data_IF_761138513005
#
_entry.id   IF_761138513005
#
_cell.length_a   1.000
_cell.length_b   1.000
_cell.length_c   1.000
_cell.angle_alpha   90.00
_cell.angle_beta   90.00
_cell.angle_gamma   90.00
#
_symmetry.space_group_name_H-M   'P 1'
#
loop_
_entity.id
_entity.type
_entity.pdbx_description
1 polymer ?
#
# COMPACT_ATOMS: atom_id res chain seq x y z
N UNK A 1 -4.20 -9.78 -8.90
CA UNK A 1 -2.68 -9.25 -8.95
C UNK A 1 -2.20 -9.64 -9.94
N UNK A 2 -0.70 -9.24 -10.36
CA UNK A 2 -0.05 -9.83 -11.45
C UNK A 2 1.36 -10.69 -11.28
N UNK A 3 1.66 -11.33 -12.28
CA UNK A 3 2.95 -12.41 -12.16
C UNK A 3 4.43 -11.61 -12.01
N UNK A 4 4.37 -10.83 -12.62
CA UNK A 4 5.53 -9.90 -12.77
C UNK A 4 5.47 -8.49 -12.63
N UNK A 5 6.29 -7.83 -11.75
CA UNK A 5 6.29 -6.48 -11.75
C UNK A 5 7.74 -5.71 -11.99
N UNK A 6 7.41 -4.78 -13.18
CA UNK A 6 8.41 -3.80 -13.74
C UNK A 6 7.56 -2.59 -12.63
N UNK A 7 8.82 -1.78 -12.49
CA UNK A 7 8.31 -0.25 -11.35
C UNK A 7 9.86 0.55 -11.83
N UNK A 8 9.21 1.73 -12.21
CA UNK A 8 10.41 2.82 -12.29
C UNK A 8 10.13 3.84 -11.18
N UNK A 9 10.31 3.78 -10.11
CA UNK A 9 9.84 5.19 -8.95
C UNK A 9 11.14 5.22 -8.36
N UNK A 10 11.15 6.81 -7.83
CA UNK A 10 11.97 7.83 -7.45
C UNK A 10 12.90 7.17 -6.05
N UNK A 11 12.22 5.74 -5.32
CA UNK A 11 13.42 5.20 -4.19
C UNK A 11 13.46 3.91 -4.31
N UNK A 12 12.68 2.82 -5.82
CA UNK A 12 12.87 1.77 -6.00
C UNK A 12 12.75 1.54 -7.21
N UNK A 13 13.65 0.76 -8.23
CA UNK A 13 13.41 0.25 -9.58
C UNK A 13 13.63 -1.16 -9.27
N UNK A 14 12.52 -1.91 -10.12
CA UNK A 14 12.12 -3.08 -10.03
C UNK A 14 12.25 -3.65 -11.84
N UNK A 15 12.83 -4.58 -12.07
CA UNK A 15 12.68 -5.45 -12.91
C UNK A 15 12.25 -6.88 -12.75
N UNK A 16 11.33 -7.06 -13.78
CA UNK A 16 11.01 -8.48 -13.70
C UNK A 16 10.65 -9.31 -12.03
N UNK A 17 10.02 -8.19 -10.95
CA UNK A 17 9.88 -9.07 -9.54
C UNK A 17 8.83 -9.41 -10.35
N UNK A 18 8.95 -11.13 -9.24
CA UNK A 18 8.08 -12.38 -8.94
C UNK A 18 8.18 -12.71 -7.31
N UNK A 19 6.75 -12.38 -6.92
CA UNK A 19 6.21 -12.73 -6.04
C UNK A 19 5.06 -13.75 -5.50
N UNK A 20 5.83 -14.82 -4.99
CA UNK A 20 4.83 -16.18 -4.77
C UNK A 20 5.56 -16.60 -3.38
N UNK A 21 4.46 -18.16 -2.79
CA UNK A 21 3.34 -17.96 -3.83
C UNK A 21 2.36 -16.39 -3.91
N UNK A 22 1.20 -16.71 -4.38
CA UNK A 22 0.23 -15.25 -4.37
C UNK A 22 -0.66 -15.17 -3.47
N UNK A 23 -1.44 -13.99 -3.12
CA UNK A 23 -2.42 -14.13 -1.89
C UNK A 23 -3.49 -14.70 -1.94
N UNK A 24 -3.69 -16.24 -1.16
CA UNK A 24 -5.18 -16.54 -1.42
C UNK A 24 -6.40 -15.50 -1.60
N UNK A 25 -6.14 -14.36 -0.89
CA UNK A 25 -7.16 -13.16 -1.56
C UNK A 25 -7.37 -12.83 -2.92
N UNK A 26 -9.09 -12.63 -3.47
CA UNK A 26 -9.22 -12.14 -4.68
C UNK A 26 -9.67 -10.69 -4.74
N UNK A 27 -9.54 -9.80 -5.38
CA UNK A 27 -8.62 -9.72 -6.24
C UNK A 27 -7.16 -9.34 -5.80
N UNK A 28 -7.19 -8.57 -4.11
CA UNK A 28 -6.00 -8.46 -3.23
C UNK A 28 -6.42 -8.22 -1.98
N UNK A 29 -4.77 -8.26 -1.60
CA UNK A 29 -5.01 -8.51 0.35
C UNK A 29 -5.25 -6.51 0.69
N UNK A 30 -6.72 -6.36 1.29
CA UNK A 30 -7.02 -5.18 2.28
C UNK A 30 -5.66 -4.37 2.52
N UNK A 31 -5.38 -3.68 2.39
CA UNK A 31 -4.31 -1.84 2.80
C UNK A 31 -4.35 -1.50 4.01
N UNK A 32 -4.16 -1.74 4.68
CA UNK A 32 -4.26 -0.65 5.53
C UNK A 32 -3.06 0.41 6.33
N UNK A 33 -3.45 2.11 6.16
CA UNK A 33 -2.59 2.91 6.42
C UNK A 33 -3.03 3.38 7.41
N UNK A 34 -2.46 3.70 8.86
CA UNK A 34 -2.62 4.32 9.74
C UNK A 34 -2.04 5.37 10.28
N UNK A 35 -2.37 6.32 11.45
CA UNK A 35 -1.73 7.71 11.78
C UNK A 35 -2.73 8.32 12.04
N UNK A 36 -2.74 9.73 12.59
CA UNK A 36 -3.45 10.92 12.73
C UNK A 36 -2.93 12.28 11.55
N UNK A 37 -1.80 11.88 11.68
CA UNK A 37 -0.87 13.21 10.94
C UNK A 37 -1.72 13.64 10.01
N UNK A 38 -2.56 14.71 9.54
CA UNK A 38 -3.15 15.05 7.96
C UNK A 38 -2.29 15.10 7.14
N UNK A 39 -1.60 16.01 7.35
CA UNK A 39 -0.90 16.50 5.87
C UNK A 39 -0.26 15.35 5.59
N UNK A 40 0.56 14.27 6.34
CA UNK A 40 0.84 13.14 5.75
C UNK A 40 0.14 11.98 5.47
N UNK A 41 0.23 11.56 6.93
CA UNK A 41 -0.26 10.19 6.54
C UNK A 41 -1.52 9.98 7.05
N UNK A 42 -2.88 10.88 6.68
CA UNK A 42 -4.08 11.00 6.03
C UNK A 42 -4.12 10.99 4.84
N UNK A 43 -3.42 11.92 4.47
CA UNK A 43 -3.23 12.15 2.89
C UNK A 43 -2.92 10.47 2.42
N UNK A 44 -2.08 10.10 2.96
CA UNK A 44 -1.84 8.54 2.09
C UNK A 44 -2.54 7.89 2.35
N UNK A 45 -3.26 7.73 3.52
CA UNK A 45 -4.49 6.58 3.38
C UNK A 45 -5.41 7.04 2.64
N UNK A 46 -5.97 8.08 2.80
CA UNK A 46 -7.44 9.08 2.05
C UNK A 46 -6.95 8.58 0.00
N UNK A 47 -5.58 8.30 -0.45
CA UNK A 47 -5.00 7.65 -1.72
C UNK A 47 -5.18 6.36 -1.76
N UNK A 48 -4.41 5.52 -0.83
CA UNK A 48 -3.96 3.94 -1.29
C UNK A 48 -4.46 2.81 -0.52
N UNK A 49 -5.18 3.65 1.51
CA UNK A 49 -5.51 2.06 1.84
C UNK A 49 -7.19 2.15 1.57
N UNK A 50 -7.35 0.73 1.70
CA UNK A 50 -8.45 0.52 1.79
C UNK A 50 -9.24 0.46 3.31
N UNK A 51 -8.42 0.63 4.17
CA UNK A 51 -8.70 1.26 5.79
C UNK A 51 -7.56 1.86 6.58
N UNK A 52 -8.41 2.89 7.35
CA UNK A 52 -7.57 3.67 8.40
C UNK A 52 -7.90 3.43 9.43
N UNK A 53 -7.26 3.23 10.83
CA UNK A 53 -7.43 3.50 12.03
C UNK A 53 -6.59 5.22 12.26
N UNK A 54 -7.31 5.80 12.57
CA UNK A 54 -6.78 7.28 13.18
C UNK A 54 -7.18 7.49 14.57
N UNK A 55 -6.22 8.00 15.52
CA UNK A 55 -6.42 8.36 16.66
C UNK A 55 -5.71 9.45 16.97
N UNK A 56 -6.26 10.62 17.50
CA UNK A 56 -5.83 11.40 17.98
C UNK A 56 -5.38 11.74 19.50
N UNK A 57 -4.59 11.77 20.25
CA UNK A 57 -4.83 12.70 21.56
C UNK A 57 -4.81 14.08 21.20
N UNK A 58 -5.75 14.62 21.55
CA UNK A 58 -5.25 16.18 22.33
C UNK A 58 -4.60 16.63 23.24
#
# INVERSE_FOLDING_TARGET
>A
TEDEVDYDGEYYTLKGARCRPKPLQDPMIPMWIAGGGEKLTLNVAARYADYTNFGYNL
#
